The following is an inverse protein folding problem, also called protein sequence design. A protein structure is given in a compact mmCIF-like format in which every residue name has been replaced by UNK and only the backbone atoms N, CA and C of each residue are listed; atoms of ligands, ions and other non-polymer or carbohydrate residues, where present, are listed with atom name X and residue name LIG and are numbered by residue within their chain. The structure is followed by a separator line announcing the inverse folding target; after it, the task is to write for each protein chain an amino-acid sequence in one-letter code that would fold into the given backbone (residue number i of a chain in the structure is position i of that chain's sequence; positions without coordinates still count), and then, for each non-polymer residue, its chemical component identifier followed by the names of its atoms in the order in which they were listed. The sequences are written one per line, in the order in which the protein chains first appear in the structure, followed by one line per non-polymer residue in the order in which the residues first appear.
data_IF_798692170783
#
_entry.id   IF_798692170783
#
_cell.length_a   1.000
_cell.length_b   1.000
_cell.length_c   1.000
_cell.angle_alpha   90.00
_cell.angle_beta   90.00
_cell.angle_gamma   90.00
#
_symmetry.space_group_name_H-M   'P 1'
#
loop_
_entity.id
_entity.type
_entity.pdbx_description
1 polymer ?
#
# COMPACT_ATOMS: atom_id res chain seq x y z
N UNK A 1 -47.87 19.57 23.57
CA UNK A 1 -48.21 20.82 22.46
C UNK A 1 -46.63 21.57 23.14
N UNK A 2 -45.93 21.70 21.77
CA UNK A 2 -44.81 22.53 21.55
C UNK A 2 -44.51 23.08 20.50
N UNK A 3 -45.06 24.54 20.78
CA UNK A 3 -45.62 25.85 19.86
C UNK A 3 -44.04 25.63 19.14
N UNK A 4 -43.49 25.77 17.75
CA UNK A 4 -42.36 25.74 17.13
C UNK A 4 -42.70 27.39 16.91
N UNK A 5 -41.91 28.57 16.82
CA UNK A 5 -41.54 29.34 16.84
C UNK A 5 -40.61 29.46 15.29
N UNK A 6 -41.08 29.88 14.03
CA UNK A 6 -40.07 29.66 12.82
C UNK A 6 -39.87 31.00 13.25
N UNK A 7 -38.92 31.69 13.23
CA UNK A 7 -37.90 32.49 12.74
C UNK A 7 -37.48 33.06 11.24
N UNK A 8 -37.36 34.49 11.05
CA UNK A 8 -37.73 35.36 9.94
C UNK A 8 -36.47 35.04 9.48
N UNK A 9 -36.31 34.78 8.00
CA UNK A 9 -35.36 34.30 6.76
C UNK A 9 -35.03 35.86 6.38
N UNK A 10 -33.73 36.35 6.68
CA UNK A 10 -33.09 37.87 6.43
C UNK A 10 -33.21 37.20 4.77
N UNK A 11 -33.44 38.75 3.99
CA UNK A 11 -32.81 38.97 2.21
C UNK A 11 -31.58 38.31 1.85
N UNK A 12 -30.65 37.60 0.97
CA UNK A 12 -29.66 37.67 0.90
C UNK A 12 -28.88 39.31 0.06
N UNK A 13 -27.80 39.37 0.74
CA UNK A 13 -26.96 40.63 0.05
C UNK A 13 -26.96 40.53 -1.80
N UNK A 14 -26.60 42.18 -1.85
CA UNK A 14 -26.43 41.79 -3.67
C UNK A 14 -24.94 41.41 -3.71
N UNK A 15 -24.81 40.81 -5.16
CA UNK A 15 -23.79 40.74 -5.61
C UNK A 15 -22.63 41.32 -5.96
N UNK A 16 -21.56 40.90 -5.30
CA UNK A 16 -19.82 42.08 -5.48
C UNK A 16 -19.77 42.23 -6.90
N UNK A 17 -19.37 43.71 -7.09
CA UNK A 17 -18.75 43.74 -8.67
C UNK A 17 -17.19 42.73 -8.91
N UNK A 18 -17.22 41.81 -9.94
CA UNK A 18 -16.12 41.39 -10.19
C UNK A 18 -15.08 42.23 -10.64
N UNK A 19 -13.87 42.47 -10.14
CA UNK A 19 -12.23 43.03 -10.40
C UNK A 19 -12.07 41.97 -11.40
N UNK A 20 -12.12 42.04 -12.57
CA UNK A 20 -11.11 41.43 -13.94
C UNK A 20 -9.96 41.68 -13.28
N UNK A 21 -9.15 40.64 -12.35
CA UNK A 21 -8.03 40.30 -12.61
C UNK A 21 -6.91 39.66 -13.99
N UNK A 22 -6.84 39.97 -15.00
CA UNK A 22 -6.53 40.29 -15.99
C UNK A 22 -4.73 38.88 -15.50
N UNK A 23 -5.06 37.64 -15.59
CA UNK A 23 -4.08 37.07 -15.50
C UNK A 23 -3.16 36.47 -16.80
N UNK A 24 -1.81 37.30 -16.63
CA UNK A 24 -1.25 36.47 -17.49
C UNK A 24 -1.13 35.00 -18.00
N UNK A 25 -0.78 34.49 -18.57
CA UNK A 25 -0.41 32.88 -18.98
C UNK A 25 0.44 32.42 -18.32
N UNK A 26 0.27 31.63 -17.06
CA UNK A 26 1.44 30.92 -16.87
C UNK A 26 1.97 29.82 -17.62
N UNK A 27 3.76 29.81 -17.67
CA UNK A 27 3.82 28.52 -18.54
C UNK A 27 3.38 27.38 -17.87
N UNK A 28 2.47 26.98 -18.14
CA UNK A 28 2.23 25.52 -17.91
C UNK A 28 2.71 24.60 -17.83
N UNK A 29 3.91 24.53 -17.09
CA UNK A 29 5.21 23.26 -16.53
C UNK A 29 4.44 21.81 -16.84
N UNK A 30 4.23 21.37 -17.94
CA UNK A 30 3.30 20.14 -17.95
C UNK A 30 3.46 19.32 -16.74
N UNK A 31 2.77 18.94 -16.06
CA UNK A 31 2.85 17.92 -15.22
C UNK A 31 3.64 16.95 -15.31
N UNK A 32 3.69 16.16 -14.76
CA UNK A 32 4.85 14.60 -14.82
C UNK A 32 3.40 13.36 -15.52
N UNK A 33 2.56 13.60 -15.13
CA UNK A 33 1.12 13.22 -15.32
C UNK A 33 0.92 13.15 -16.50
N UNK A 34 0.94 14.25 -17.14
CA UNK A 34 0.76 14.72 -18.94
C UNK A 34 1.93 13.58 -19.72
N UNK A 35 3.23 13.87 -18.79
CA UNK A 35 4.31 13.29 -20.29
C UNK A 35 4.01 11.29 -19.88
N UNK A 36 3.49 11.14 -18.89
CA UNK A 36 3.05 9.83 -18.55
C UNK A 36 2.22 9.09 -19.34
N UNK A 37 0.77 10.15 -19.77
CA UNK A 37 -0.05 9.73 -20.58
C UNK A 37 -0.07 9.40 -22.12
N UNK A 38 0.96 10.42 -22.57
CA UNK A 38 1.50 10.08 -24.54
C UNK A 38 2.53 9.35 -24.09
N UNK A 39 3.27 8.06 -23.55
CA UNK A 39 4.12 7.10 -24.01
C UNK A 39 3.24 5.50 -23.36
N UNK A 40 2.23 5.62 -22.55
CA UNK A 40 1.66 4.30 -22.35
C UNK A 40 0.20 4.42 -22.23
N UNK A 41 0.22 3.01 -22.83
CA UNK A 41 -1.38 2.94 -23.43
C UNK A 41 -2.38 3.03 -21.97
N UNK A 42 -3.72 3.32 -22.14
CA UNK A 42 -4.46 3.94 -21.41
C UNK A 42 -4.97 3.31 -19.83
N UNK A 43 -4.45 1.65 -20.26
CA UNK A 43 -4.69 0.48 -19.26
C UNK A 43 -3.88 0.72 -18.41
N UNK A 44 -2.19 1.07 -18.34
CA UNK A 44 -1.31 1.07 -17.08
C UNK A 44 -1.41 2.62 -16.67
N UNK A 45 -1.90 3.25 -16.87
CA UNK A 45 -2.30 5.21 -16.19
C UNK A 45 -3.26 4.35 -15.11
N UNK A 46 -4.87 3.74 -15.58
CA UNK A 46 -5.37 3.29 -14.62
C UNK A 46 -5.03 2.33 -13.33
N UNK A 47 -4.06 1.58 -13.80
CA UNK A 47 -3.21 0.61 -12.96
C UNK A 47 -2.56 0.85 -11.94
N UNK A 48 -1.48 2.14 -12.52
CA UNK A 48 -0.98 2.87 -10.98
C UNK A 48 -1.47 3.79 -10.28
N UNK A 49 -2.78 4.76 -11.02
CA UNK A 49 -3.20 5.25 -10.07
C UNK A 49 -4.34 4.59 -8.70
N UNK A 50 -4.53 3.28 -9.18
CA UNK A 50 -5.25 2.05 -8.11
C UNK A 50 -3.95 1.69 -7.32
N UNK A 51 -2.59 1.59 -7.57
CA UNK A 51 -2.00 0.92 -6.79
C UNK A 51 -1.68 2.02 -6.27
N UNK A 52 -1.61 3.88 -6.61
CA UNK A 52 -0.74 4.87 -5.32
C UNK A 52 -2.51 4.75 -4.80
N UNK A 53 -3.56 4.71 -5.21
CA UNK A 53 -4.66 5.42 -4.19
C UNK A 53 -5.32 4.15 -3.08
N UNK A 54 -4.84 3.12 -3.69
CA UNK A 54 -5.15 1.71 -2.35
C UNK A 54 -4.38 0.93 -2.56
N UNK A 55 -3.26 0.58 -2.47
CA UNK A 55 -1.56 -0.09 -2.67
C UNK A 55 -2.52 -1.62 -1.87
N UNK A 56 -3.53 -1.58 -0.71
CA UNK A 56 -3.68 -2.89 -0.45
C UNK A 56 -5.08 -3.44 -1.02
N UNK A 57 -5.56 -3.04 -1.90
CA UNK A 57 -6.36 -4.06 -2.89
C UNK A 57 -5.32 -4.26 -3.83
N UNK A 58 -4.27 -4.66 -3.81
CA UNK A 58 -3.46 -5.28 -4.94
C UNK A 58 -2.49 -6.13 -4.52
N UNK A 59 -2.44 -7.34 -5.79
CA UNK A 59 -1.57 -8.79 -5.24
C UNK A 59 -0.27 -8.32 -4.99
N UNK A 60 0.32 -7.21 -5.39
CA UNK A 60 1.73 -7.39 -6.02
C UNK A 60 2.76 -6.80 -4.72
N UNK A 61 2.34 -6.26 -3.33
CA UNK A 61 2.97 -6.27 -2.30
C UNK A 61 3.27 -7.41 -1.73
N UNK A 62 2.19 -8.60 -2.04
CA UNK A 62 2.32 -10.08 -1.66
C UNK A 62 3.33 -10.80 -2.55
N UNK A 63 3.08 -10.73 -3.82
CA UNK A 63 3.83 -11.20 -5.03
C UNK A 63 5.38 -11.09 -4.67
N UNK A 64 5.30 -9.55 -4.64
CA UNK A 64 6.76 -9.12 -4.12
C UNK A 64 7.44 -9.54 -2.98
N UNK A 65 6.89 -9.49 -1.84
CA UNK A 65 7.51 -10.62 -0.74
C UNK A 65 7.84 -11.62 -0.87
N UNK A 66 6.66 -12.79 -1.58
CA UNK A 66 6.91 -13.92 -1.94
C UNK A 66 8.20 -13.81 -2.62
N UNK A 67 8.46 -13.29 -3.85
CA UNK A 67 9.63 -13.62 -4.54
C UNK A 67 11.04 -13.29 -3.73
N UNK A 68 10.58 -12.24 -2.79
CA UNK A 68 12.21 -11.90 -1.78
C UNK A 68 11.87 -12.57 -0.71
N UNK A 69 11.18 -13.28 -0.31
CA UNK A 69 11.72 -14.57 0.43
C UNK A 69 11.88 -15.41 0.02
N UNK A 70 11.67 -16.22 -1.26
CA UNK A 70 12.19 -17.55 -2.06
C UNK A 70 13.62 -17.07 -2.85
N UNK A 71 13.84 -15.74 -3.06
CA UNK A 71 15.25 -15.29 -3.52
C UNK A 71 16.04 -15.47 -2.05
N UNK A 72 15.78 -15.07 -1.12
CA UNK A 72 16.64 -14.75 -0.01
C UNK A 72 16.55 -16.63 0.55
N UNK A 73 15.87 -17.38 0.45
CA UNK A 73 15.44 -18.48 0.50
C UNK A 73 17.39 -18.95 -0.28
N UNK A 74 17.34 -18.96 -1.25
CA UNK A 74 18.85 -19.37 -1.89
C UNK A 74 19.93 -18.75 -1.46
N UNK A 75 19.84 -17.76 -0.65
CA UNK A 75 20.87 -17.12 0.07
C UNK A 75 20.97 -17.62 1.41
N UNK A 76 20.30 -17.94 2.12
CA UNK A 76 20.15 -18.53 3.42
C UNK A 76 20.87 -19.78 3.22
N UNK A 77 20.87 -20.73 2.01
CA UNK A 77 21.19 -22.07 1.53
C UNK A 77 23.13 -21.67 1.61
N UNK A 78 23.54 -20.65 1.55
CA UNK A 78 24.56 -20.16 1.29
C UNK A 78 25.24 -20.10 3.34
N UNK A 79 24.71 -20.19 3.67
CA UNK A 79 24.64 -20.34 5.23
C UNK A 79 25.00 -18.40 5.81
N UNK A 80 24.26 -17.81 5.23
CA UNK A 80 24.27 -16.17 5.36
C UNK A 80 24.03 -16.18 6.66
N UNK A 81 24.61 -15.71 7.73
CA UNK A 81 23.91 -15.18 8.98
C UNK A 81 22.99 -14.10 8.88
N UNK A 82 21.78 -14.16 9.84
CA UNK A 82 20.79 -13.18 9.93
C UNK A 82 19.70 -13.59 9.10
N UNK A 83 19.87 -14.46 8.08
CA UNK A 83 18.27 -14.71 7.51
C UNK A 83 17.25 -15.70 8.55
N UNK A 84 15.99 -15.83 7.95
CA UNK A 84 15.33 -16.79 8.70
C UNK A 84 15.65 -18.00 8.81
N UNK A 85 16.53 -18.78 7.95
CA UNK A 85 16.67 -19.78 7.41
C UNK A 85 16.26 -20.40 6.37
N UNK A 86 15.82 -21.05 5.80
CA UNK A 86 15.76 -21.95 4.68
C UNK A 86 14.45 -22.10 4.40
N UNK A 87 14.09 -23.43 4.92
CA UNK A 87 13.18 -23.84 5.42
C UNK A 87 11.70 -22.97 5.84
N UNK A 88 11.76 -21.90 6.84
CA UNK A 88 10.66 -20.58 6.92
C UNK A 88 10.71 -19.42 6.03
N UNK A 89 11.70 -19.24 5.13
CA UNK A 89 11.72 -18.59 3.87
C UNK A 89 11.08 -18.99 2.70
N UNK A 90 11.18 -20.67 2.60
CA UNK A 90 10.11 -21.38 1.31
C UNK A 90 9.01 -21.05 1.89
N UNK A 91 8.11 -21.41 3.02
CA UNK A 91 7.12 -21.18 4.22
C UNK A 91 6.39 -19.77 3.71
N UNK A 92 7.53 -18.79 3.98
CA UNK A 92 6.95 -17.61 4.18
C UNK A 92 6.43 -17.11 2.49
N UNK A 93 7.53 -17.18 2.06
CA UNK A 93 7.54 -17.28 0.65
C UNK A 93 6.08 -18.11 0.02
N UNK A 94 5.61 -19.23 0.10
CA UNK A 94 4.58 -19.94 -0.27
C UNK A 94 2.88 -19.17 0.39
N UNK A 95 3.26 -18.90 1.64
CA UNK A 95 2.21 -18.18 2.60
C UNK A 95 1.80 -16.76 1.70
N UNK A 96 2.72 -15.75 1.27
CA UNK A 96 2.58 -14.99 0.85
C UNK A 96 1.86 -14.69 -0.35
N UNK A 97 2.46 -16.05 -1.60
CA UNK A 97 2.12 -16.09 -2.80
C UNK A 97 0.71 -17.11 -2.79
N UNK A 98 0.36 -17.34 -1.95
CA UNK A 98 -1.05 -18.09 -1.90
C UNK A 98 -2.27 -17.22 -1.04
N UNK A 99 -1.50 -15.89 -0.24
CA UNK A 99 -1.91 -14.65 0.30
C UNK A 99 -2.65 -13.96 -1.29
N UNK A 100 -1.52 -13.87 -2.25
CA UNK A 100 -1.41 -13.06 -3.00
C UNK A 100 -2.79 -13.71 -4.44
N UNK A 101 -2.77 -15.24 -3.88
CA UNK A 101 -3.44 -15.49 -5.06
C UNK A 101 -4.70 -15.65 -4.73
N UNK A 102 -5.44 -15.21 -3.27
CA UNK A 102 -6.38 -15.39 -2.23
C UNK A 102 -6.78 -13.69 -3.07
N UNK A 103 -5.96 -12.78 -2.68
CA UNK A 103 -6.13 -11.64 -2.87
C UNK A 103 -7.02 -11.04 -4.56
N UNK A 104 -7.10 -11.93 -5.27
CA UNK A 104 -7.18 -12.00 -6.43
C UNK A 104 -8.87 -12.43 -6.63
N UNK A 105 -9.63 -13.07 -5.97
CA UNK A 105 -11.01 -13.68 -5.45
C UNK A 105 -11.43 -13.01 -4.15
N UNK A 106 -10.87 -12.63 -2.93
CA UNK A 106 -11.38 -11.77 -2.06
C UNK A 106 -10.37 -11.17 -0.74
N UNK A 107 -10.46 -9.96 -1.38
CA UNK A 107 -9.59 -9.00 -0.63
C UNK A 107 -9.14 -9.16 0.52
N UNK A 108 -10.35 -8.79 1.61
CA UNK A 108 -10.08 -9.02 2.88
C UNK A 108 -9.82 -10.24 3.29
N UNK A 109 -10.09 -11.36 2.73
CA UNK A 109 -9.26 -12.41 3.31
C UNK A 109 -7.94 -12.80 3.12
N UNK A 110 -7.34 -11.98 1.77
CA UNK A 110 -6.39 -12.22 1.46
C UNK A 110 -5.36 -11.13 2.09
N UNK A 111 -5.67 -10.09 1.89
CA UNK A 111 -5.44 -9.16 3.02
C UNK A 111 -4.98 -8.95 4.36
N UNK A 112 -6.08 -9.61 5.27
CA UNK A 112 -5.98 -10.22 6.36
C UNK A 112 -4.88 -11.74 6.55
N UNK A 113 -4.91 -12.52 5.86
CA UNK A 113 -4.03 -14.03 5.54
C UNK A 113 -2.50 -12.99 5.66
N UNK A 114 -2.08 -12.03 4.75
CA UNK A 114 -0.62 -11.44 4.30
C UNK A 114 -0.39 -10.62 5.70
N UNK A 115 -1.32 -9.72 6.45
CA UNK A 115 -1.13 -9.08 7.21
C UNK A 115 -0.89 -10.57 8.81
N UNK A 116 -1.37 -11.17 8.79
CA UNK A 116 -0.82 -11.52 9.67
C UNK A 116 0.05 -12.55 10.23
N UNK A 117 0.16 -13.49 8.75
CA UNK A 117 1.58 -14.02 8.92
C UNK A 117 2.37 -12.68 8.56
N UNK A 118 2.98 -11.58 8.20
CA UNK A 118 4.06 -10.82 8.17
C UNK A 118 4.05 -10.12 9.32
N UNK A 119 2.95 -9.92 10.71
CA UNK A 119 3.34 -9.97 11.76
C UNK A 119 4.25 -11.18 12.65
N UNK A 120 3.62 -12.14 12.25
CA UNK A 120 4.42 -13.53 13.02
C UNK A 120 5.57 -13.27 12.28
N UNK A 121 6.09 -12.89 10.98
CA UNK A 121 7.24 -13.52 10.45
C UNK A 121 7.95 -12.13 10.85
N UNK A 122 7.60 -10.94 11.11
CA UNK A 122 8.44 -10.29 12.01
C UNK A 122 8.64 -10.42 13.40
N UNK A 123 7.40 -10.91 14.02
CA UNK A 123 7.72 -11.64 15.61
C UNK A 123 8.84 -12.35 15.68
N UNK A 124 9.03 -13.20 14.62
CA UNK A 124 10.23 -14.67 14.93
C UNK A 124 11.08 -13.49 14.69
N UNK A 125 11.57 -12.95 13.17
CA UNK A 125 12.82 -12.65 12.77
C UNK A 125 13.13 -11.28 12.82
N UNK A 126 12.75 -10.39 13.78
CA UNK A 126 12.99 -8.96 14.16
C UNK A 126 14.23 -8.68 14.59
N UNK A 127 14.43 -9.91 15.54
CA UNK A 127 15.82 -9.58 16.42
C UNK A 127 16.99 -10.33 15.77
N UNK A 128 16.80 -11.13 14.69
CA UNK A 128 18.08 -12.00 14.25
C UNK A 128 18.37 -11.08 13.09
N UNK A 129 17.19 -10.33 12.55
CA UNK A 129 17.78 -9.77 11.20
C UNK A 129 18.46 -8.05 11.59
N UNK A 130 17.97 -7.88 13.00
CA UNK A 130 18.45 -6.62 13.47
C UNK A 130 19.79 -6.94 14.07
N UNK A 131 19.89 -7.88 14.56
CA UNK A 131 21.21 -8.34 15.49
C UNK A 131 22.51 -9.35 14.12
N UNK A 132 21.74 -9.23 13.26
CA UNK A 132 22.78 -9.38 12.49
C UNK A 132 23.75 -8.38 11.49
N UNK A 133 23.22 -7.09 11.60
CA UNK A 133 23.86 -5.89 11.14
C UNK A 133 24.10 -5.82 9.45
N UNK A 134 23.67 -6.63 8.60
CA UNK A 134 23.46 -6.76 7.64
C UNK A 134 22.15 -6.11 6.56
N UNK A 135 22.86 -5.47 5.63
CA UNK A 135 21.43 -4.74 4.33
C UNK A 135 20.63 -6.24 4.17
N UNK A 136 20.80 -6.72 3.57
CA UNK A 136 20.27 -7.97 3.10
C UNK A 136 18.90 -8.17 3.98
N UNK A 137 19.17 -9.23 5.23
CA UNK A 137 18.07 -9.10 5.86
C UNK A 137 16.87 -8.30 6.97
N UNK A 138 17.76 -7.07 6.99
CA UNK A 138 17.10 -5.72 7.53
C UNK A 138 16.20 -5.47 6.08
N UNK A 139 16.69 -5.24 4.71
CA UNK A 139 15.88 -5.42 3.73
C UNK A 139 15.02 -6.23 3.55
N UNK A 140 14.85 -7.33 3.36
CA UNK A 140 14.05 -8.73 3.59
C UNK A 140 12.71 -8.29 4.77
N UNK A 141 13.32 -7.83 5.60
CA UNK A 141 12.44 -7.55 7.63
C UNK A 141 11.40 -6.27 6.64
N UNK A 142 12.12 -5.28 6.46
CA UNK A 142 11.73 -4.20 5.72
C UNK A 142 10.53 -3.93 5.14
N UNK A 143 10.87 -4.49 3.85
CA UNK A 143 9.77 -5.43 3.17
C UNK A 143 8.60 -5.99 3.72
N UNK A 144 8.62 -7.02 4.14
CA UNK A 144 7.95 -8.08 4.92
C UNK A 144 6.92 -6.90 6.21
N UNK A 145 7.40 -5.76 6.38
CA UNK A 145 7.31 -4.76 7.58
C UNK A 145 6.06 -3.88 7.01
N UNK A 146 6.27 -3.09 5.59
CA UNK A 146 5.55 -2.48 4.91
C UNK A 146 4.61 -3.17 4.17
N UNK A 147 4.74 -4.58 3.51
CA UNK A 147 3.73 -5.56 3.21
C UNK A 147 2.86 -5.52 4.24
N UNK A 148 3.31 -5.57 5.28
CA UNK A 148 2.09 -5.73 6.12
C UNK A 148 1.26 -4.13 6.74
N UNK A 149 1.65 -3.14 6.44
CA UNK A 149 1.28 -1.62 7.15
C UNK A 149 0.52 -1.49 6.05
N UNK A 150 0.80 -1.85 4.59
CA UNK A 150 -0.28 -1.68 3.28
C UNK A 150 -1.51 -2.60 3.69
N UNK A 151 -1.54 -3.89 3.46
CA UNK A 151 -2.60 -4.78 3.99
C UNK A 151 -3.40 -4.75 5.64
N UNK A 152 -2.36 -3.95 6.35
CA UNK A 152 -3.09 -3.88 7.95
C UNK A 152 -3.82 -2.95 7.84
N UNK A 153 -3.39 -1.55 7.17
CA UNK A 153 -4.25 -0.60 7.19
C UNK A 153 -5.90 -0.85 6.58
N UNK A 154 -5.76 -1.34 4.96
CA UNK A 154 -7.23 -1.75 4.18
C UNK A 154 -7.80 -2.81 5.63
N UNK A 155 -7.01 -3.60 5.68
CA UNK A 155 -8.07 -4.76 6.71
C UNK A 155 -8.51 -3.58 8.03
N UNK A 156 -7.87 -2.52 8.48
CA UNK A 156 -8.60 -2.20 9.36
C UNK A 156 -9.80 -1.42 9.20
N UNK A 157 -9.74 -0.86 8.17
CA UNK A 157 -10.39 0.06 7.20
C UNK A 157 -12.01 -0.53 7.08
N UNK A 158 -11.67 -2.03 6.83
CA UNK A 158 -12.60 -2.91 5.72
C UNK A 158 -13.68 -3.32 7.31
N UNK A 159 -13.16 -3.36 8.86
CA UNK A 159 -13.45 -3.80 9.72
C UNK A 159 -13.84 -2.76 10.72
N UNK A 160 -13.46 -1.48 10.71
CA UNK A 160 -13.49 -0.47 11.47
C UNK A 160 -13.60 0.42 11.21
N UNK A 161 -13.53 1.15 10.02
CA UNK A 161 -14.20 2.06 9.42
C UNK A 161 -15.53 2.66 8.84
#
# INVERSE_FOLDING_TARGET
MSSSSRQPQSPPPPPRPVTAHDSAPQPSTPSLTSRLTTLLPPSTVSTIETVLARPGVTPYPALLTSGLCFTSAFAALRGGRGWAGYTPLLGFGAIFLGASHVLTRDVDNGASTATAWGVIYTSLFLRSSLSSRRVAPIGLLAVVMATTGIYGVETYDSYFG
#
